data_IF_722127957206
#
_entry.id   IF_722127957206
#
_cell.length_a   1.000
_cell.length_b   1.000
_cell.length_c   1.000
_cell.angle_alpha   90.00
_cell.angle_beta   90.00
_cell.angle_gamma   90.00
#
_symmetry.space_group_name_H-M   'P 1'
#
loop_
_entity.id
_entity.type
_entity.pdbx_description
1 polymer ?
#
# COMPACT_ATOMS: atom_id res chain seq x y z
N UNK A 1 30.99 -13.46 54.89
CA UNK A 1 31.89 -14.85 54.47
C UNK A 1 30.33 -15.47 54.79
N UNK A 2 29.54 -16.11 53.87
CA UNK A 2 27.97 -17.62 54.51
C UNK A 2 28.96 -18.66 55.11
N UNK A 3 28.70 -19.15 55.65
CA UNK A 3 28.53 -20.09 57.11
C UNK A 3 27.97 -21.63 56.32
N UNK A 4 28.59 -22.54 55.88
CA UNK A 4 27.98 -24.05 56.12
C UNK A 4 28.63 -25.16 56.90
N UNK A 5 27.41 -26.34 57.46
CA UNK A 5 27.95 -27.26 57.90
C UNK A 5 28.48 -28.50 56.76
N UNK A 6 29.17 -29.39 56.90
CA UNK A 6 29.61 -30.43 55.85
C UNK A 6 28.58 -31.81 56.71
N UNK A 7 27.64 -31.64 55.43
CA UNK A 7 26.42 -32.69 55.54
C UNK A 7 27.43 -34.48 55.43
N UNK A 8 28.30 -34.32 54.27
CA UNK A 8 28.42 -35.59 53.47
C UNK A 8 29.99 -34.96 52.74
N UNK A 9 31.18 -36.05 52.82
CA UNK A 9 32.39 -35.99 52.28
C UNK A 9 32.25 -37.31 51.25
N UNK A 10 32.42 -37.40 49.95
CA UNK A 10 32.22 -38.69 49.47
C UNK A 10 33.54 -38.10 48.00
N UNK A 11 34.59 -39.00 48.46
CA UNK A 11 35.89 -39.01 47.33
C UNK A 11 36.16 -37.18 47.66
N UNK A 12 36.56 -37.02 46.60
CA UNK A 12 37.05 -35.22 46.72
C UNK A 12 36.06 -34.18 46.79
N UNK A 13 34.51 -34.94 47.10
CA UNK A 13 33.87 -33.37 47.52
C UNK A 13 32.98 -33.68 48.23
N UNK A 14 32.49 -32.28 48.85
CA UNK A 14 31.84 -32.10 50.41
C UNK A 14 30.50 -31.19 50.16
N UNK A 15 29.81 -31.99 50.52
CA UNK A 15 28.23 -31.49 50.15
C UNK A 15 27.93 -30.93 51.33
N UNK A 16 27.57 -29.54 51.48
CA UNK A 16 27.89 -28.33 52.43
C UNK A 16 26.07 -27.66 52.43
N UNK A 17 25.65 -27.66 53.90
CA UNK A 17 24.21 -27.08 54.04
C UNK A 17 24.54 -25.56 54.73
N UNK A 18 24.12 -24.76 53.93
CA UNK A 18 24.16 -23.16 54.01
C UNK A 18 22.91 -23.16 55.07
N UNK A 19 23.75 -22.24 55.96
CA UNK A 19 22.23 -21.26 56.50
C UNK A 19 20.90 -20.84 55.24
N UNK A 20 20.29 -21.68 56.09
CA UNK A 20 19.16 -21.60 55.12
C UNK A 20 18.44 -22.63 54.07
N UNK A 21 18.99 -23.68 54.59
CA UNK A 21 18.64 -25.22 54.10
C UNK A 21 19.20 -25.91 52.52
N UNK A 22 19.77 -24.89 51.76
CA UNK A 22 20.53 -24.72 50.84
C UNK A 22 21.58 -25.75 50.82
N UNK A 23 21.70 -26.67 49.61
CA UNK A 23 23.05 -27.61 49.44
C UNK A 23 24.03 -26.88 48.86
N UNK A 24 24.69 -26.46 48.55
CA UNK A 24 26.50 -26.26 47.29
C UNK A 24 27.53 -28.15 47.77
N UNK A 25 27.73 -28.82 46.60
CA UNK A 25 28.62 -29.75 46.34
C UNK A 25 30.08 -28.70 46.50
N UNK A 26 31.24 -29.04 46.79
CA UNK A 26 32.63 -27.89 46.54
C UNK A 26 33.40 -29.29 47.00
N UNK A 27 34.89 -28.83 46.42
CA UNK A 27 35.76 -29.88 46.74
C UNK A 27 36.26 -29.98 47.93
N UNK A 28 36.40 -30.99 48.36
CA UNK A 28 36.54 -31.82 49.70
C UNK A 28 38.59 -30.83 50.04
N UNK A 29 38.40 -30.25 51.04
CA UNK A 29 39.91 -29.67 51.56
C UNK A 29 40.51 -31.17 52.59
N UNK A 30 41.70 -31.29 52.66
CA UNK A 30 42.54 -32.00 53.34
C UNK A 30 42.04 -31.43 54.66
N UNK A 31 41.72 -32.64 55.52
CA UNK A 31 41.23 -32.24 57.50
C UNK A 31 40.22 -32.04 57.57
N UNK A 32 38.80 -32.07 56.70
CA UNK A 32 38.03 -31.74 56.13
C UNK A 32 36.81 -33.11 56.98
N UNK A 33 35.78 -32.30 57.97
CA UNK A 33 35.10 -33.87 58.53
C UNK A 33 33.96 -33.21 58.74
N UNK A 34 32.70 -34.69 58.18
CA UNK A 34 31.20 -34.50 58.70
C UNK A 34 31.21 -33.79 59.52
N UNK A 35 30.32 -32.85 59.38
CA UNK A 35 29.81 -31.54 61.13
C UNK A 35 30.90 -30.42 60.87
N UNK A 36 31.88 -30.39 60.51
CA UNK A 36 32.68 -29.14 60.25
C UNK A 36 32.04 -28.13 59.98
N UNK A 37 31.89 -27.07 60.38
CA UNK A 37 31.29 -25.39 59.67
C UNK A 37 32.81 -24.66 59.22
N UNK A 38 32.26 -24.53 57.47
CA UNK A 38 33.50 -24.24 57.05
C UNK A 38 32.84 -23.10 56.00
N UNK A 39 33.58 -22.15 55.90
CA UNK A 39 33.31 -20.88 55.32
C UNK A 39 32.52 -21.38 53.42
N UNK A 40 31.89 -21.06 53.13
CA UNK A 40 31.46 -21.04 51.77
C UNK A 40 31.55 -19.90 50.55
N UNK A 41 32.50 -19.98 50.31
CA UNK A 41 32.25 -18.97 48.94
C UNK A 41 31.36 -19.70 47.99
N UNK A 42 30.15 -18.70 47.58
CA UNK A 42 29.37 -19.01 46.75
C UNK A 42 30.00 -17.98 45.56
N UNK A 43 30.69 -18.91 44.65
CA UNK A 43 31.36 -17.63 43.02
C UNK A 43 29.47 -16.77 42.83
N UNK A 44 29.57 -15.46 43.10
CA UNK A 44 28.26 -14.79 42.42
C UNK A 44 28.10 -15.38 41.22
N UNK A 45 26.58 -15.91 40.90
CA UNK A 45 26.60 -16.44 39.12
C UNK A 45 26.63 -15.01 38.60
N UNK A 46 27.86 -14.97 37.75
CA UNK A 46 27.82 -14.09 36.66
C UNK A 46 27.15 -12.74 36.45
N UNK A 47 26.91 -11.78 37.26
CA UNK A 47 25.96 -11.11 36.30
C UNK A 47 25.83 -10.37 35.06
N UNK A 48 27.26 -10.84 34.60
CA UNK A 48 27.34 -10.63 33.28
C UNK A 48 26.85 -11.39 32.16
N UNK A 49 26.12 -12.90 32.86
CA UNK A 49 25.49 -13.70 31.41
C UNK A 49 23.78 -13.15 31.69
N UNK A 50 23.85 -12.66 33.01
CA UNK A 50 22.48 -11.80 33.00
C UNK A 50 22.56 -10.35 32.16
N UNK A 51 23.49 -9.84 32.19
CA UNK A 51 23.29 -8.26 31.22
C UNK A 51 23.40 -8.87 29.87
N UNK A 52 24.28 -9.95 29.58
CA UNK A 52 23.96 -10.33 28.41
C UNK A 52 23.03 -10.63 27.47
N UNK A 53 22.72 -11.81 28.40
CA UNK A 53 21.14 -12.50 28.03
C UNK A 53 19.88 -11.05 28.03
N UNK A 54 19.94 -9.86 28.92
CA UNK A 54 19.07 -8.97 28.54
C UNK A 54 19.68 -8.25 27.45
N UNK A 55 20.68 -7.60 27.15
CA UNK A 55 21.00 -6.97 25.78
C UNK A 55 20.78 -8.03 24.81
N UNK A 56 20.87 -9.37 24.60
CA UNK A 56 19.97 -10.39 23.18
C UNK A 56 18.58 -9.94 23.76
N UNK A 57 18.26 -9.92 24.83
CA UNK A 57 16.76 -9.68 24.42
C UNK A 57 16.04 -8.56 23.80
N UNK A 58 16.92 -7.38 24.50
CA UNK A 58 16.35 -5.96 23.82
C UNK A 58 16.59 -5.76 22.30
N UNK A 59 17.63 -6.40 21.55
CA UNK A 59 17.88 -6.42 20.24
C UNK A 59 17.38 -7.00 19.94
N UNK A 60 16.35 -8.32 20.16
CA UNK A 60 15.34 -9.11 19.04
C UNK A 60 14.55 -8.40 19.46
N UNK A 61 13.80 -8.02 20.45
CA UNK A 61 13.35 -6.94 20.67
C UNK A 61 12.78 -5.71 19.91
N UNK A 62 14.11 -5.18 19.34
CA UNK A 62 13.77 -4.09 18.79
C UNK A 62 13.96 -4.81 17.05
N UNK A 63 14.43 -5.76 16.81
CA UNK A 63 14.10 -6.65 15.19
C UNK A 63 12.77 -6.82 15.39
N UNK A 64 12.17 -7.16 16.28
CA UNK A 64 10.84 -7.71 15.99
C UNK A 64 9.85 -6.35 16.10
N UNK A 65 9.98 -5.64 16.82
CA UNK A 65 9.65 -4.38 16.93
C UNK A 65 9.43 -3.50 15.85
N UNK A 66 10.49 -2.94 15.25
CA UNK A 66 11.36 -2.26 14.34
C UNK A 66 11.27 -2.86 12.93
N UNK A 67 11.29 -4.12 12.72
CA UNK A 67 10.88 -5.00 11.38
C UNK A 67 9.43 -5.51 11.62
N UNK A 68 8.41 -5.41 12.47
CA UNK A 68 6.81 -5.94 12.55
C UNK A 68 6.58 -4.51 12.07
N UNK A 69 6.99 -3.71 12.55
CA UNK A 69 6.56 -2.18 12.41
C UNK A 69 6.46 -1.52 10.95
N UNK A 70 7.48 -1.88 10.27
CA UNK A 70 8.30 -1.66 8.84
C UNK A 70 7.37 -2.87 7.98
N UNK A 71 7.27 -3.83 8.02
CA UNK A 71 7.02 -4.91 7.58
C UNK A 71 5.25 -4.80 7.40
N UNK A 72 4.18 -3.69 8.70
CA UNK A 72 3.03 -3.51 8.34
C UNK A 72 2.56 -2.42 8.12
N UNK A 73 3.53 -1.62 7.55
CA UNK A 73 3.32 -0.19 7.33
C UNK A 73 3.55 -0.39 6.00
N UNK A 74 4.51 -1.45 5.50
CA UNK A 74 4.80 -1.23 4.12
C UNK A 74 4.36 -1.52 2.64
N UNK A 75 3.88 -0.50 2.01
CA UNK A 75 2.72 -0.65 1.17
C UNK A 75 3.24 -1.55 0.23
N UNK A 76 1.58 -2.23 0.19
CA UNK A 76 1.80 -3.27 -0.94
C UNK A 76 0.88 -3.41 -2.31
N UNK A 77 -0.38 -2.47 -2.05
CA UNK A 77 -1.02 -2.50 -3.02
C UNK A 77 -1.43 -1.01 -2.75
N UNK A 78 -2.22 -0.22 -3.73
CA UNK A 78 -3.00 1.16 -3.81
C UNK A 78 -4.42 0.56 -4.40
N UNK A 79 -5.59 1.10 -3.75
CA UNK A 79 -6.85 0.66 -4.35
C UNK A 79 -7.45 2.38 -4.32
N UNK A 80 -7.91 3.13 -5.36
CA UNK A 80 -8.92 4.16 -5.19
C UNK A 80 -10.03 4.24 -5.50
N UNK A 81 -10.80 4.69 -5.21
CA UNK A 81 -12.35 4.98 -5.10
C UNK A 81 -13.30 5.97 -6.06
N UNK A 82 -13.72 6.34 -6.76
CA UNK A 82 -14.18 7.51 -7.44
C UNK A 82 -14.93 7.28 -7.79
N UNK A 83 -15.98 8.01 -7.12
CA UNK A 83 -17.61 8.67 -7.06
C UNK A 83 -17.59 9.66 -7.66
N UNK A 84 -17.08 10.63 -6.99
CA UNK A 84 -17.18 11.82 -6.53
C UNK A 84 -17.56 12.34 -5.40
N UNK A 85 -16.51 12.03 -4.12
CA UNK A 85 -15.99 11.75 -3.73
C UNK A 85 -14.50 10.79 -4.71
N UNK A 86 -13.20 11.49 -4.75
CA UNK A 86 -11.91 10.69 -4.98
C UNK A 86 -11.29 10.34 -3.83
N UNK A 87 -11.06 9.09 -3.88
CA UNK A 87 -10.07 8.53 -2.17
C UNK A 87 -9.37 7.83 -3.01
N UNK A 88 -8.20 7.35 -2.17
CA UNK A 88 -7.11 6.49 -2.20
C UNK A 88 -6.65 5.68 -0.96
N UNK A 89 -6.73 4.18 -1.13
CA UNK A 89 -6.58 3.63 0.47
C UNK A 89 -5.09 2.95 -0.21
N UNK A 90 -4.16 3.70 0.92
CA UNK A 90 -2.87 2.85 0.80
C UNK A 90 -2.84 1.41 1.91
N UNK A 91 -2.84 0.08 1.07
CA UNK A 91 -2.88 -1.25 1.64
C UNK A 91 -1.49 -2.06 1.94
N UNK A 92 -1.56 -2.58 2.81
CA UNK A 92 -0.64 -3.49 3.29
C UNK A 92 -0.18 -4.73 2.91
N UNK A 93 0.72 -5.66 3.52
CA UNK A 93 0.95 -7.24 2.74
C UNK A 93 -0.39 -7.89 3.89
N UNK A 94 -0.64 -7.67 4.82
CA UNK A 94 -2.09 -8.50 5.31
C UNK A 94 -3.25 -8.03 4.79
N UNK A 95 -3.60 -6.98 3.33
CA UNK A 95 -4.29 -6.54 3.03
C UNK A 95 -5.90 -5.75 3.85
N UNK A 96 -4.38 -5.26 4.70
CA UNK A 96 -5.71 -3.71 5.42
C UNK A 96 -5.26 -2.37 5.10
N UNK A 97 -5.69 -1.52 5.16
CA UNK A 97 -5.51 -0.20 5.20
C UNK A 97 -4.33 0.30 6.28
N UNK A 98 -3.55 1.14 5.38
CA UNK A 98 -2.41 1.79 6.29
C UNK A 98 -2.89 3.15 6.30
N UNK A 99 -3.54 3.79 5.34
CA UNK A 99 -3.56 5.16 5.40
C UNK A 99 -4.98 5.15 4.47
N UNK A 100 -5.26 6.13 4.56
CA UNK A 100 -6.40 6.72 3.28
C UNK A 100 -6.33 8.66 3.46
N UNK A 101 -5.79 8.32 1.90
CA UNK A 101 -5.87 9.99 1.36
C UNK A 101 -7.22 10.85 0.50
N UNK A 102 -7.45 11.88 0.50
CA UNK A 102 -8.85 12.26 -0.25
C UNK A 102 -7.45 13.01 -1.64
N UNK A 103 -8.11 12.91 -2.60
CA UNK A 103 -7.62 14.02 -3.43
C UNK A 103 -8.61 14.96 -4.36
N UNK A 104 -10.03 15.35 -3.32
CA UNK A 104 -10.15 16.53 -3.49
C UNK A 104 -11.52 16.57 -2.38
N UNK A 105 -12.14 17.90 -2.16
CA UNK A 105 -12.67 18.34 -0.98
C UNK A 105 -14.02 17.42 -0.87
N UNK A 106 -14.29 16.74 -1.34
CA UNK A 106 -15.79 15.87 -1.28
C UNK A 106 -14.89 14.37 -0.17
N UNK A 107 -13.74 14.15 -1.18
CA UNK A 107 -13.28 13.56 -0.50
C UNK A 107 -12.65 13.40 0.97
N UNK A 108 -12.21 14.74 0.77
CA UNK A 108 -11.70 15.61 2.48
C UNK A 108 -13.14 15.01 3.30
N UNK A 109 -14.41 15.55 2.74
CA UNK A 109 -15.66 15.09 3.54
C UNK A 109 -15.72 14.25 4.25
N UNK A 110 -15.90 13.13 3.17
CA UNK A 110 -16.21 12.09 3.48
C UNK A 110 -15.37 11.00 4.57
N UNK A 111 -13.51 11.39 3.88
CA UNK A 111 -12.35 10.92 5.43
C UNK A 111 -12.72 11.44 7.06
N UNK A 112 -13.44 12.54 6.78
CA UNK A 112 -13.57 13.50 8.82
C UNK A 112 -14.48 12.32 9.00
N UNK A 113 -15.65 11.75 8.22
CA UNK A 113 -16.91 11.00 9.02
C UNK A 113 -16.56 9.71 9.37
N UNK A 114 -15.40 8.84 8.74
CA UNK A 114 -15.21 7.55 8.62
C UNK A 114 -13.42 6.97 9.04
N UNK A 115 -13.31 6.39 9.85
CA UNK A 115 -12.07 5.58 10.05
C UNK A 115 -11.40 4.03 9.68
N UNK A 116 -11.28 3.83 8.23
CA UNK A 116 -10.88 3.28 7.65
C UNK A 116 -9.26 2.57 7.71
N UNK A 117 -8.59 3.25 8.29
CA UNK A 117 -7.27 2.89 8.90
C UNK A 117 -7.36 1.16 9.92
N UNK A 118 -6.68 0.39 9.45
CA UNK A 118 -6.67 -1.16 10.10
C UNK A 118 -7.85 -1.97 9.79
N UNK A 119 -8.51 -1.90 8.96
CA UNK A 119 -9.95 -2.58 8.20
C UNK A 119 -9.02 -3.05 7.11
N UNK A 120 -9.98 -4.55 7.00
CA UNK A 120 -9.50 -4.75 5.49
C UNK A 120 -9.84 -4.49 4.26
N UNK A 121 -9.48 -3.99 3.04
CA UNK A 121 -9.29 -3.65 1.86
C UNK A 121 -10.63 -3.60 2.05
N UNK A 122 -11.33 -4.71 1.18
CA UNK A 122 -12.81 -4.95 0.82
C UNK A 122 -13.80 -4.40 1.58
N UNK A 123 -13.85 -4.63 3.03
CA UNK A 123 -14.45 -4.15 4.31
C UNK A 123 -14.29 -2.16 4.06
N UNK A 124 -13.40 -1.93 3.77
CA UNK A 124 -12.93 -0.80 3.89
C UNK A 124 -13.78 0.13 2.59
N UNK A 125 -13.31 -0.62 1.41
CA UNK A 125 -14.29 0.22 0.45
C UNK A 125 -15.71 -0.37 0.46
N UNK A 126 -16.36 -0.92 1.31
CA UNK A 126 -17.82 -1.03 1.24
C UNK A 126 -18.24 -0.15 2.81
N UNK A 127 -17.58 -0.08 3.62
CA UNK A 127 -17.78 1.10 4.64
C UNK A 127 -18.09 2.68 3.68
N UNK A 128 -16.47 2.97 3.12
CA UNK A 128 -16.81 4.31 1.93
C UNK A 128 -17.99 4.68 1.23
N UNK A 129 -18.36 3.25 1.15
CA UNK A 129 -19.95 3.76 -0.13
C UNK A 129 -20.96 3.02 0.75
N UNK A 130 -20.73 2.71 1.79
CA UNK A 130 -22.38 2.56 2.81
C UNK A 130 -22.70 3.79 3.83
N UNK A 131 -21.70 4.04 3.84
CA UNK A 131 -21.49 5.26 5.24
C UNK A 131 -22.33 6.56 5.26
N UNK A 132 -22.83 6.99 5.90
CA UNK A 132 -23.79 8.23 5.96
C UNK A 132 -23.49 9.52 5.40
N UNK A 133 -21.41 9.65 5.44
CA UNK A 133 -21.17 10.27 4.52
C UNK A 133 -21.40 10.22 3.19
N UNK A 134 -20.70 8.56 2.58
CA UNK A 134 -20.84 8.37 1.18
C UNK A 134 -22.03 8.42 0.22
N UNK A 135 -23.53 7.83 1.24
CA UNK A 135 -25.01 7.86 0.41
C UNK A 135 -25.46 9.10 -0.14
N UNK A 136 -24.86 9.93 0.54
CA UNK A 136 -25.20 11.22 -0.69
C UNK A 136 -24.50 11.23 -2.40
N UNK A 137 -23.44 11.04 -1.89
CA UNK A 137 -22.56 10.92 -3.08
C UNK A 137 -22.90 9.70 -4.25
N UNK A 138 -23.19 8.65 -3.91
CA UNK A 138 -23.93 7.63 -4.60
C UNK A 138 -25.22 7.51 -5.05
N UNK A 139 -26.09 8.59 -4.24
CA UNK A 139 -27.28 8.56 -5.05
C UNK A 139 -27.00 10.28 -6.23
N UNK A 140 -26.40 11.18 -6.07
CA UNK A 140 -26.25 11.80 -7.25
C UNK A 140 -25.57 11.36 -8.43
N UNK A 141 -24.22 10.04 -8.27
CA UNK A 141 -23.35 9.40 -9.44
C UNK A 141 -23.88 8.64 -9.65
N UNK A 142 -23.95 7.52 -11.52
CA UNK A 142 -23.82 6.68 -12.03
C UNK A 142 -22.97 5.76 -11.83
N UNK A 143 -21.71 6.49 -11.72
CA UNK A 143 -20.56 5.33 -11.95
C UNK A 143 -19.99 5.56 -10.74
N UNK A 144 -19.43 4.63 -10.50
CA UNK A 144 -18.41 4.08 -9.28
C UNK A 144 -17.09 3.91 -10.24
N UNK A 145 -15.74 4.11 -9.75
CA UNK A 145 -14.48 3.39 -10.50
C UNK A 145 -13.71 2.85 -9.12
N UNK A 146 -13.60 1.79 -9.66
CA UNK A 146 -12.25 1.30 -8.84
C UNK A 146 -11.35 0.98 -9.34
N UNK A 147 -10.11 1.55 -8.75
CA UNK A 147 -8.87 0.75 -9.42
C UNK A 147 -7.80 0.13 -8.67
N UNK A 148 -7.00 -0.79 -8.67
CA UNK A 148 -6.21 -1.65 -7.55
C UNK A 148 -4.67 -1.26 -8.24
N UNK A 149 -3.61 -0.75 -7.89
CA UNK A 149 -2.22 -1.27 -8.29
C UNK A 149 -1.83 -1.95 -7.41
N UNK A 150 -0.98 -3.14 -7.65
CA UNK A 150 -0.07 -3.43 -6.79
C UNK A 150 1.51 -4.27 -7.51
N UNK A 151 2.38 -4.13 -7.51
CA UNK A 151 3.39 -4.23 -8.00
C UNK A 151 4.03 -5.95 -8.02
N UNK A 152 2.53 -6.59 -7.24
CA UNK A 152 3.02 -8.09 -7.19
C UNK A 152 1.14 -8.31 -8.20
N UNK A 153 1.01 -8.96 -9.65
CA UNK A 153 0.01 -9.04 -10.03
C UNK A 153 -1.04 -9.56 -9.60
N UNK A 154 -0.38 -11.46 -9.09
CA UNK A 154 -1.29 -12.19 -8.04
C UNK A 154 -2.33 -11.73 -7.42
N UNK A 155 -1.64 -10.72 -6.66
CA UNK A 155 -1.63 -9.95 -5.59
C UNK A 155 -2.79 -9.13 -6.16
N UNK A 156 -2.75 -8.21 -6.68
CA UNK A 156 -3.88 -7.24 -7.99
C UNK A 156 -4.70 -7.55 -8.37
N UNK A 157 -4.87 -8.91 -9.16
CA UNK A 157 -6.14 -9.56 -9.74
C UNK A 157 -6.69 -10.38 -8.70
N UNK A 158 -6.21 -10.49 -7.14
CA UNK A 158 -6.86 -11.08 -5.52
C UNK A 158 -7.54 -9.96 -5.39
N UNK A 159 -6.55 -8.96 -5.30
CA UNK A 159 -7.66 -8.16 -4.56
C UNK A 159 -8.45 -7.21 -5.41
N UNK A 160 -8.36 -7.10 -6.72
CA UNK A 160 -9.49 -6.54 -7.52
C UNK A 160 -10.64 -7.62 -7.79
N UNK A 161 -10.86 -8.98 -7.18
CA UNK A 161 -11.95 -9.51 -7.47
C UNK A 161 -13.05 -9.42 -6.29
N UNK A 162 -11.68 -9.56 -4.59
CA UNK A 162 -12.21 -9.41 -3.47
C UNK A 162 -13.39 -8.15 -3.24
N UNK A 163 -12.36 -7.07 -3.77
CA UNK A 163 -13.35 -5.69 -3.51
C UNK A 163 -14.60 -5.44 -4.44
N UNK A 164 -14.86 -6.23 -5.69
CA UNK A 164 -15.81 -6.77 -7.22
C UNK A 164 -16.53 -7.24 -6.33
N UNK A 165 -16.25 -8.54 -5.78
CA UNK A 165 -17.52 -9.03 -5.18
C UNK A 165 -18.47 -8.25 -3.78
N UNK A 166 -17.46 -7.71 -2.97
CA UNK A 166 -17.96 -6.41 -1.31
C UNK A 166 -18.77 -5.68 -2.17
N UNK A 167 -17.93 -5.07 -3.34
CA UNK A 167 -18.69 -3.27 -3.92
C UNK A 167 -19.99 -3.49 -4.68
N UNK A 168 -19.72 -4.12 -5.29
CA UNK A 168 -21.33 -4.95 -6.55
C UNK A 168 -22.20 -5.38 -5.63
N UNK A 169 -22.06 -6.17 -4.48
CA UNK A 169 -22.89 -6.56 -3.73
C UNK A 169 -23.93 -5.13 -2.78
N UNK A 170 -22.57 -3.83 -2.71
CA UNK A 170 -22.85 -2.62 -1.70
C UNK A 170 -24.06 -1.91 -2.78
N UNK A 171 -23.17 -1.81 -4.00
CA UNK A 171 -23.52 -0.48 -4.86
C UNK A 171 -24.54 -1.44 -5.62
N UNK A 172 -25.00 -2.69 -6.08
CA UNK A 172 -26.55 -3.22 -6.24
C UNK A 172 -27.70 -2.88 -5.40
N UNK A 173 -27.43 -2.83 -3.94
CA UNK A 173 -28.27 -2.87 -2.86
C UNK A 173 -28.64 -1.58 -2.76
N UNK A 174 -27.76 -0.66 -2.88
CA UNK A 174 -27.87 1.14 -2.58
C UNK A 174 -28.13 1.33 -3.96
N UNK A 175 -27.73 1.04 -5.39
CA UNK A 175 -28.38 1.76 -6.41
C UNK A 175 -28.52 0.37 -7.26
N UNK A 176 -29.44 0.37 -7.78
CA UNK A 176 -29.92 -1.03 -8.92
C UNK A 176 -29.02 -0.34 -9.93
N UNK A 177 -29.62 1.11 -10.60
CA UNK A 177 -29.29 1.77 -11.89
C UNK A 177 -27.88 1.90 -11.41
N UNK A 178 -26.77 1.95 -10.77
CA UNK A 178 -25.57 2.32 -10.79
C UNK A 178 -24.46 1.39 -11.39
N UNK A 179 -23.36 1.63 -12.07
CA UNK A 179 -22.38 1.18 -13.06
C UNK A 179 -21.56 1.48 -11.96
N UNK A 180 -20.58 0.04 -11.81
CA UNK A 180 -19.31 -0.52 -11.23
C UNK A 180 -18.03 -0.41 -12.02
N UNK A 181 -17.03 -0.13 -12.37
CA UNK A 181 -16.03 -0.02 -12.99
C UNK A 181 -14.98 -0.69 -12.42
N UNK A 182 -14.10 -1.66 -12.49
CA UNK A 182 -13.31 -2.54 -12.17
C UNK A 182 -11.89 -2.32 -13.01
N UNK A 183 -10.52 -1.91 -12.44
CA UNK A 183 -9.34 -1.32 -13.55
C UNK A 183 -8.18 -2.06 -12.48
N UNK A 184 -7.64 -2.85 -13.05
CA UNK A 184 -6.04 -2.93 -12.75
C UNK A 184 -5.19 -2.02 -13.55
N UNK A 185 -4.57 -1.23 -12.48
CA UNK A 185 -3.44 -0.02 -12.84
C UNK A 185 -1.90 -0.34 -13.34
N UNK A 186 -1.49 0.05 -13.83
CA UNK A 186 0.19 -0.03 -13.68
C UNK A 186 0.72 1.36 -12.58
N UNK A 187 1.86 1.00 -12.51
CA UNK A 187 2.45 2.15 -11.77
C UNK A 187 2.70 3.35 -12.33
N UNK A 188 2.88 3.39 -13.81
CA UNK A 188 3.49 4.38 -14.69
C UNK A 188 1.87 5.07 -14.88
N UNK A 189 0.95 4.84 -14.83
CA UNK A 189 -0.60 5.39 -14.74
C UNK A 189 -1.13 5.87 -13.67
N UNK A 190 -0.16 5.16 -11.95
CA UNK A 190 -0.84 5.41 -10.84
C UNK A 190 0.33 7.13 -10.72
N UNK A 191 1.93 7.31 -11.26
CA UNK A 191 2.35 8.34 -11.08
C UNK A 191 2.20 9.45 -12.34
N UNK A 192 1.05 9.51 -13.47
CA UNK A 192 1.02 10.30 -14.08
C UNK A 192 -0.27 10.69 -13.21
N UNK A 193 -1.18 9.99 -12.94
CA UNK A 193 -2.21 10.57 -12.34
C UNK A 193 -1.76 10.99 -10.92
N UNK A 194 -0.43 10.99 -10.16
CA UNK A 194 -0.46 11.92 -8.85
C UNK A 194 0.38 12.96 -9.61
N UNK A 195 0.80 13.37 -10.30
CA UNK A 195 1.52 14.26 -11.39
C UNK A 195 0.09 14.98 -11.78
N UNK A 196 -0.92 14.69 -12.25
CA UNK A 196 -2.06 15.72 -12.34
C UNK A 196 -2.99 16.14 -11.28
N UNK A 197 -2.29 15.66 -10.10
CA UNK A 197 -3.57 15.41 -9.06
C UNK A 197 -4.92 14.68 -8.48
N UNK A 198 -4.70 13.50 -9.52
CA UNK A 198 -5.69 12.82 -9.68
C UNK A 198 -5.87 11.09 -9.15
N UNK A 199 -6.88 10.61 -8.71
CA UNK A 199 -6.88 8.94 -8.80
C UNK A 199 -6.22 8.55 -10.02
N UNK A 200 -6.06 7.34 -10.14
CA UNK A 200 -5.84 6.24 -11.43
C UNK A 200 -7.11 6.38 -12.04
N UNK A 201 -8.01 6.33 -11.37
CA UNK A 201 -9.63 5.67 -11.92
C UNK A 201 -10.05 6.88 -12.74
N UNK A 202 -9.45 8.25 -12.50
CA UNK A 202 -10.03 9.72 -12.80
C UNK A 202 -9.34 10.11 -14.52
N UNK A 203 -7.85 9.17 -14.01
CA UNK A 203 -6.75 10.08 -14.54
C UNK A 203 -6.86 9.18 -16.20
N UNK A 204 -8.04 7.82 -15.79
CA UNK A 204 -7.96 6.84 -17.31
C UNK A 204 -9.12 7.90 -18.12
N UNK A 205 -9.81 8.36 -17.38
CA UNK A 205 -10.66 9.51 -17.77
C UNK A 205 -10.85 10.27 -18.56
N UNK A 206 -9.73 11.04 -17.94
CA UNK A 206 -8.78 12.14 -18.71
C UNK A 206 -8.04 11.71 -19.88
N UNK A 207 -7.42 11.08 -19.69
CA UNK A 207 -6.93 10.50 -21.15
C UNK A 207 -8.11 10.19 -22.24
N UNK A 208 -9.02 9.58 -21.97
CA UNK A 208 -10.29 9.23 -22.90
C UNK A 208 -10.52 10.64 -23.28
N UNK A 209 -10.87 11.40 -22.81
CA UNK A 209 -11.09 13.43 -23.09
C UNK A 209 -10.18 13.88 -23.69
N UNK A 210 -8.63 13.34 -22.81
CA UNK A 210 -8.13 14.17 -24.28
C UNK A 210 -7.70 13.30 -25.82
N UNK A 211 -7.97 11.96 -25.92
CA UNK A 211 -7.96 11.34 -27.11
C UNK A 211 -8.95 11.52 -28.16
N UNK A 212 -10.37 11.99 -27.37
CA UNK A 212 -11.64 12.30 -27.81
C UNK A 212 -11.64 13.91 -28.52
N UNK A 213 -10.13 15.06 -27.67
CA UNK A 213 -10.94 16.05 -27.59
C UNK A 213 -9.08 16.90 -27.42
N UNK A 214 -8.48 16.39 -28.58
CA UNK A 214 -6.54 16.56 -28.22
C UNK A 214 -6.36 18.27 -28.02
N UNK A 215 -7.46 18.80 -28.62
CA UNK A 215 -7.27 20.68 -28.04
C UNK A 215 -7.76 20.98 -26.90
N UNK A 216 -8.01 19.77 -26.13
CA UNK A 216 -8.95 19.94 -24.59
C UNK A 216 -7.87 20.22 -23.59
N UNK A 217 -7.43 21.26 -22.77
CA UNK A 217 -6.62 20.97 -21.43
C UNK A 217 -7.38 20.26 -20.29
N UNK A 218 -6.76 19.03 -20.25
CA UNK A 218 -7.18 17.63 -19.51
C UNK A 218 -7.44 18.60 -17.89
N UNK A 219 -6.68 19.37 -17.67
CA UNK A 219 -6.37 19.60 -16.24
C UNK A 219 -7.72 20.69 -15.72
N UNK A 220 -7.99 21.05 -16.81
CA UNK A 220 -9.48 21.47 -15.97
C UNK A 220 -10.44 20.67 -15.88
N UNK A 221 -10.19 19.80 -16.10
CA UNK A 221 -11.74 18.55 -15.72
C UNK A 221 -10.94 18.08 -14.60
N UNK A 222 -10.39 17.88 -13.31
CA UNK A 222 -9.51 17.17 -12.55
C UNK A 222 -10.48 17.37 -11.59
N UNK A 223 -11.02 18.33 -11.90
CA UNK A 223 -12.11 18.44 -10.22
C UNK A 223 -13.71 18.02 -10.47
N UNK A 224 -13.55 17.79 -12.07
CA UNK A 224 -15.61 16.91 -12.47
C UNK A 224 -15.49 15.60 -11.70
N UNK A 225 -16.47 14.96 -11.79
CA UNK A 225 -16.90 14.02 -11.44
C UNK A 225 -16.65 13.32 -12.58
N UNK A 226 -16.27 11.59 -12.55
CA UNK A 226 -16.14 11.16 -13.90
C UNK A 226 -17.65 10.68 -14.65
N UNK A 227 -19.12 10.80 -13.88
CA UNK A 227 -19.97 11.35 -15.06
C UNK A 227 -19.67 12.29 -15.94
N UNK A 228 -19.49 13.83 -15.43
CA UNK A 228 -19.37 14.65 -16.05
C UNK A 228 -18.32 14.55 -17.51
N UNK A 229 -17.53 13.72 -16.86
CA UNK A 229 -16.21 13.58 -17.89
C UNK A 229 -16.44 12.80 -18.70
N UNK A 230 -17.21 11.58 -18.70
CA UNK A 230 -18.10 10.87 -19.30
C UNK A 230 -18.59 11.46 -20.41
N UNK A 231 -19.56 12.23 -19.98
CA UNK A 231 -20.81 13.25 -20.45
C UNK A 231 -20.32 14.29 -21.62
N UNK A 232 -19.11 14.73 -21.74
CA UNK A 232 -18.19 15.69 -22.08
C UNK A 232 -17.31 14.42 -23.50
N UNK A 233 -16.93 13.51 -23.01
CA UNK A 233 -16.23 12.47 -23.86
C UNK A 233 -17.22 12.45 -25.07
N UNK A 234 -18.53 11.69 -24.70
CA UNK A 234 -19.44 11.61 -25.16
C UNK A 234 -20.13 12.93 -26.36
N UNK A 235 -20.39 13.95 -25.72
CA UNK A 235 -20.04 15.06 -26.91
C UNK A 235 -19.38 15.78 -27.48
N UNK A 236 -18.24 15.37 -27.02
CA UNK A 236 -16.98 15.11 -28.58
C UNK A 236 -16.91 14.06 -29.54
N UNK A 237 -17.20 13.25 -28.99
CA UNK A 237 -17.64 11.90 -30.47
C UNK A 237 -18.87 11.93 -31.56
N UNK A 238 -19.77 12.47 -30.38
CA UNK A 238 -20.91 13.20 -31.32
C UNK A 238 -20.89 14.22 -32.03
N UNK A 239 -19.87 15.30 -32.18
CA UNK A 239 -19.68 15.85 -32.76
C UNK A 239 -18.45 15.32 -33.72
N UNK A 240 -17.61 14.71 -33.71
CA UNK A 240 -17.05 14.39 -34.50
C UNK A 240 -17.61 13.58 -35.68
N UNK A 241 -19.19 12.77 -35.16
CA UNK A 241 -19.64 12.20 -36.10
C UNK A 241 -20.64 12.77 -37.04
N UNK A 242 -21.37 13.95 -36.50
CA UNK A 242 -22.09 14.85 -37.36
C UNK A 242 -20.94 15.71 -38.42
N UNK A 243 -20.15 15.93 -37.99
CA UNK A 243 -19.42 16.88 -39.06
C UNK A 243 -18.73 15.09 -40.19
N UNK A 244 -18.75 14.30 -39.98
CA UNK A 244 -18.40 13.46 -40.95
C UNK A 244 -19.68 13.53 -42.14
N UNK A 245 -20.71 12.98 -41.24
CA UNK A 245 -22.08 12.93 -42.19
C UNK A 245 -22.33 14.57 -43.04
N UNK A 246 -22.22 15.28 -42.22
CA UNK A 246 -22.25 16.72 -42.63
C UNK A 246 -21.22 17.12 -44.39
N UNK A 247 -20.21 16.39 -44.18
CA UNK A 247 -18.89 16.27 -45.03
C UNK A 247 -19.60 15.83 -46.47
N UNK A 248 -20.22 14.72 -46.63
CA UNK A 248 -20.89 13.75 -47.40
C UNK A 248 -22.04 14.28 -48.15
N UNK A 249 -22.42 15.49 -48.19
CA UNK A 249 -23.43 15.80 -48.99
C UNK A 249 -23.78 17.25 -49.59
N UNK A 250 -22.42 18.21 -50.08
CA UNK A 250 -21.68 18.70 -50.96
C UNK A 250 -20.92 18.67 -52.02
N UNK A 251 -21.58 18.14 -53.04
CA UNK A 251 -21.13 17.62 -54.16
C UNK A 251 -21.71 17.19 -55.22
N UNK A 252 -22.25 18.27 -56.18
CA UNK A 252 -22.54 17.79 -57.74
C UNK A 252 -24.16 17.11 -58.04
N UNK A 253 -25.11 18.41 -57.94
CA UNK A 253 -26.02 18.54 -59.09
C UNK A 253 -25.31 18.60 -60.73
N UNK A 254 -25.16 18.00 -61.49
CA UNK A 254 -25.17 18.37 -62.44
C UNK A 254 -25.73 17.24 -63.43
N UNK A 255 -26.58 17.36 -64.15
CA UNK A 255 -27.64 17.13 -64.92
C UNK A 255 -26.37 16.48 -66.36
N UNK A 256 -26.61 15.38 -66.87
CA UNK A 256 -26.31 15.04 -68.62
C UNK A 256 -26.82 13.68 -68.26
N UNK A 257 -27.81 13.64 -69.36
CA UNK A 257 -28.51 12.75 -70.11
C UNK A 257 -28.29 11.61 -70.96
N UNK A 258 -28.24 10.60 -71.05
CA UNK A 258 -27.97 9.82 -72.70
C UNK A 258 -27.62 8.25 -72.30
N UNK A 259 -28.09 7.23 -72.63
CA UNK A 259 -28.67 6.32 -73.28
C UNK A 259 -27.58 5.36 -73.00
N UNK A 260 -28.70 4.51 -72.58
CA UNK A 260 -28.06 2.84 -72.51
C UNK A 260 -26.85 1.93 -73.34
N UNK A 261 -26.72 0.71 -72.60
CA UNK A 261 -26.60 -0.45 -73.14
C UNK A 261 -26.09 -1.46 -72.06
N UNK A 262 -26.83 -2.37 -72.31
CA UNK A 262 -27.03 -3.79 -72.57
C UNK A 262 -25.41 -4.39 -71.65
N UNK A 263 -25.65 -5.31 -70.85
CA UNK A 263 -24.95 -7.03 -71.21
C UNK A 263 -23.85 -6.92 -70.26
N UNK A 264 -24.36 -8.28 -69.47
CA UNK A 264 -23.49 -9.56 -69.29
C UNK A 264 -21.78 -9.78 -68.91
N UNK A 265 -22.20 -10.24 -67.60
CA UNK A 265 -21.50 -11.77 -67.77
C UNK A 265 -20.64 -11.97 -66.35
N UNK A 266 -20.87 -12.54 -65.24
CA UNK A 266 -19.88 -13.72 -64.63
C UNK A 266 -18.44 -13.93 -64.83
N UNK A 267 -18.21 -14.02 -63.47
CA UNK A 267 -16.87 -14.57 -63.50
C UNK A 267 -16.99 -15.19 -62.27
N UNK A 268 -16.53 -16.60 -61.86
CA UNK A 268 -16.09 -16.72 -60.35
C UNK A 268 -14.71 -16.60 -60.48
N UNK A 269 -14.19 -17.34 -59.72
CA UNK A 269 -12.73 -17.84 -59.42
C UNK A 269 -12.35 -17.10 -57.82
N UNK A 270 -12.13 -17.99 -57.12
CA UNK A 270 -11.59 -19.31 -57.12
C UNK A 270 -10.60 -19.20 -55.86
N UNK A 271 -10.54 -20.11 -54.79
CA UNK A 271 -9.52 -20.30 -53.62
C UNK A 271 -8.37 -20.19 -53.98
N UNK A 272 -7.70 -19.66 -52.54
CA UNK A 272 -6.29 -19.95 -53.01
C UNK A 272 -5.82 -19.89 -51.23
N UNK A 273 -5.87 -21.72 -50.84
CA UNK A 273 -4.90 -21.69 -49.89
C UNK A 273 -3.37 -21.59 -50.02
N UNK A 274 -2.28 -20.78 -49.23
CA UNK A 274 -1.24 -21.75 -48.45
C UNK A 274 -0.67 -21.64 -47.63
N UNK A 275 -0.69 -22.78 -46.84
CA UNK A 275 0.67 -23.29 -46.26
C UNK A 275 1.48 -22.17 -45.60
N UNK A 276 1.52 -23.71 -44.47
CA UNK A 276 2.77 -23.22 -43.26
C UNK A 276 3.85 -23.22 -43.83
N UNK A 277 4.44 -22.28 -43.05
CA UNK A 277 6.37 -21.88 -43.07
C UNK A 277 6.72 -22.33 -41.63
N UNK A 278 7.16 -23.10 -41.36
CA UNK A 278 7.79 -23.66 -40.25
C UNK A 278 9.30 -22.90 -40.38
N UNK A 279 9.60 -22.32 -39.22
CA UNK A 279 11.20 -21.62 -39.03
C UNK A 279 11.96 -21.71 -37.26
N UNK A 280 12.05 -22.56 -37.48
CA UNK A 280 13.91 -23.12 -36.87
C UNK A 280 14.12 -21.99 -35.53
N UNK A 281 13.97 -22.58 -34.59
CA UNK A 281 15.03 -22.65 -33.26
C UNK A 281 16.74 -21.99 -33.78
N UNK A 282 16.76 -20.82 -32.89
CA UNK A 282 18.82 -20.50 -32.91
C UNK A 282 18.59 -20.49 -31.21
N UNK A 283 19.40 -21.28 -31.00
CA UNK A 283 20.03 -21.31 -29.69
C UNK A 283 20.94 -20.50 -29.87
N UNK A 284 21.54 -19.17 -29.44
CA UNK A 284 22.51 -18.60 -28.72
C UNK A 284 22.61 -18.33 -27.53
N UNK A 285 23.57 -18.65 -27.18
CA UNK A 285 25.17 -18.96 -26.15
C UNK A 285 25.22 -17.52 -24.72
N UNK A 286 25.39 -18.18 -23.63
CA UNK A 286 25.90 -17.18 -22.76
C UNK A 286 26.91 -16.36 -23.07
N UNK A 287 26.42 -15.19 -22.82
CA UNK A 287 28.18 -14.08 -22.16
C UNK A 287 27.91 -14.07 -20.45
N UNK A 288 28.86 -14.69 -20.20
CA UNK A 288 29.91 -14.05 -18.66
C UNK A 288 29.93 -12.43 -18.97
N UNK A 289 29.72 -11.81 -17.64
CA UNK A 289 29.85 -10.32 -17.69
C UNK A 289 30.52 -10.41 -15.91
N UNK A 290 31.40 -10.39 -15.74
CA UNK A 290 32.21 -9.75 -14.64
C UNK A 290 31.74 -8.80 -13.51
N UNK A 291 32.07 -9.29 -12.70
CA UNK A 291 32.45 -8.10 -11.73
C UNK A 291 32.82 -6.65 -11.80
N UNK A 292 32.46 -5.81 -11.67
CA UNK A 292 32.85 -4.57 -10.94
C UNK A 292 32.98 -4.36 -9.75
N UNK A 293 33.76 -4.58 -8.53
CA UNK A 293 34.09 -3.75 -7.44
C UNK A 293 33.81 -2.36 -7.77
N UNK A 294 33.28 -1.10 -7.20
CA UNK A 294 33.02 -0.57 -6.88
C UNK A 294 33.21 -0.17 -5.53
N UNK A 295 34.30 1.17 -5.19
CA UNK A 295 34.80 1.73 -4.01
C UNK A 295 33.73 2.45 -3.29
N UNK A 296 34.48 2.08 -2.10
CA UNK A 296 34.07 3.19 -0.66
C UNK A 296 33.98 4.50 -0.69
N UNK A 297 33.35 5.38 -0.93
CA UNK A 297 33.64 6.21 -0.72
C UNK A 297 33.48 6.82 1.39
N UNK A 298 34.11 7.01 1.68
CA UNK A 298 34.31 7.73 2.78
C UNK A 298 34.47 9.30 2.61
N UNK A 299 33.02 9.41 3.23
CA UNK A 299 32.77 11.08 4.13
C UNK A 299 32.43 11.71 5.36
N UNK A 300 33.45 12.20 6.04
CA UNK A 300 33.64 13.16 7.14
C UNK A 300 33.06 13.71 7.85
N UNK A 301 32.84 13.45 8.76
CA UNK A 301 32.65 14.08 9.90
C UNK A 301 32.18 15.53 10.03
N UNK A 302 31.57 16.47 10.40
CA UNK A 302 30.87 17.31 10.47
C UNK A 302 30.83 17.27 12.04
N UNK A 303 31.39 18.02 12.84
CA UNK A 303 31.31 18.90 14.50
C UNK A 303 30.61 19.67 14.34
N UNK A 304 29.24 20.20 14.65
CA UNK A 304 29.03 21.04 15.19
C UNK A 304 28.36 21.60 17.32
N UNK A 305 29.51 22.47 17.49
CA UNK A 305 29.37 22.61 18.85
C UNK A 305 27.81 23.04 18.68
N UNK A 306 27.69 23.06 20.31
CA UNK A 306 26.96 23.89 21.71
C UNK A 306 26.49 24.99 21.08
N UNK A 307 25.48 25.13 21.19
CA UNK A 307 25.19 26.83 22.19
C UNK A 307 23.79 26.59 23.61
N UNK A 308 24.02 27.01 24.16
CA UNK A 308 23.80 26.80 25.53
C UNK A 308 22.35 27.83 25.62
N UNK A 309 21.51 28.18 25.67
CA UNK A 309 20.85 29.65 26.50
C UNK A 309 19.72 28.78 27.64
N UNK A 310 20.34 29.66 28.66
CA UNK A 310 19.63 29.38 29.58
C UNK A 310 18.89 31.03 29.91
N UNK A 311 17.74 31.13 30.27
CA UNK A 311 16.95 32.49 30.54
C UNK A 311 15.87 31.59 31.44
N UNK A 312 15.61 31.53 33.06
CA UNK A 312 14.95 32.51 33.92
C UNK A 312 13.77 32.89 33.62
N UNK A 313 12.54 32.18 34.17
CA UNK A 313 11.93 32.55 35.87
C UNK A 313 11.18 33.50 35.45
N UNK A 314 9.46 32.94 36.06
CA UNK A 314 9.09 34.20 36.46
C UNK A 314 7.59 33.38 36.77
N UNK A 315 7.71 33.48 38.70
CA UNK A 315 6.79 33.02 39.23
C UNK A 315 5.29 34.07 38.83
N UNK A 316 4.64 33.82 38.87
CA UNK A 316 3.19 34.91 39.61
C UNK A 316 2.08 33.71 40.52
N UNK A 317 2.05 33.85 41.65
CA UNK A 317 0.89 33.51 42.28
C UNK A 317 -0.64 34.16 42.16
N UNK A 318 -1.61 33.69 42.83
CA UNK A 318 -2.80 34.38 43.15
C UNK A 318 -4.01 33.66 42.40
N UNK A 319 -5.12 32.99 43.08
CA UNK A 319 -5.72 33.31 44.47
C UNK A 319 -6.80 34.24 43.88
N UNK A 320 -7.61 33.29 44.56
CA UNK A 320 -9.12 33.86 45.39
C UNK A 320 -10.39 33.54 44.10
N UNK A 321 -11.34 33.12 44.32
CA UNK A 321 -12.51 33.03 45.09
C UNK A 321 -14.03 33.29 44.57
N UNK A 322 -14.63 32.55 44.85
CA UNK A 322 -15.82 32.68 45.16
C UNK A 322 -17.13 32.83 44.25
N UNK A 323 -18.22 32.18 44.43
CA UNK A 323 -19.46 32.18 44.58
C UNK A 323 -20.41 32.51 43.69
N UNK A 324 -21.45 31.53 43.72
CA UNK A 324 -22.76 31.59 43.77
C UNK A 324 -23.39 32.43 42.87
N UNK A 325 -24.40 32.04 42.48
CA UNK A 325 -25.68 31.21 42.04
C UNK A 325 -26.76 30.14 40.92
#
# INVERSE_FOLDING_TARGET
MKMGIIIEITGKEAVIMKNGGDFVSLPAKEGWKKGDIVPVKTKPRSRRFLTAAAAIAACLCFVVTGGGYHYYYAQAALISVDVNPSIELTVNRLDRVTSSSALNEDGEALLSGIRLTGMECGEAVKELLQSESGEPYLSGNKNVVVTVYSANEARQSRLLEEIRETADTTVTTLRPDGNTEYRAVTSEEVEAAHSCGVTAGKYIYLQKLEEAAPETDITQYSHCSIDEIKEHISNCESRHQTDYEGSGKAGSGSKYSGSEHTDSRHSESEHSDSEHADSERSDLEHSDLEHADSERSDSEHMDSEHADSEHSGSRHSGSEQSNSE
#
